data_IF_218485895675
#
_entry.id   IF_218485895675
#
_cell.length_a   1.000
_cell.length_b   1.000
_cell.length_c   1.000
_cell.angle_alpha   90.00
_cell.angle_beta   90.00
_cell.angle_gamma   90.00
#
_symmetry.space_group_name_H-M   'P 1'
#
loop_
_entity.id
_entity.type
_entity.pdbx_description
1 polymer ?
#
# COMPACT_ATOMS: atom_id res chain seq x y z
N UNK A 1 9.08 -74.26 16.79
CA UNK A 1 10.11 -74.81 17.19
C UNK A 1 10.98 -73.38 16.67
N UNK A 2 11.62 -72.49 17.64
CA UNK A 2 11.87 -72.65 19.01
C UNK A 2 13.50 -72.99 18.62
N UNK A 3 15.36 -72.02 18.79
CA UNK A 3 14.98 -72.11 19.87
C UNK A 3 16.23 -70.64 19.17
N UNK A 4 16.57 -69.89 19.44
CA UNK A 4 17.52 -68.91 20.55
C UNK A 4 18.55 -69.44 20.93
N UNK A 5 19.81 -68.31 21.79
CA UNK A 5 21.10 -68.11 22.35
C UNK A 5 21.83 -67.76 21.54
N UNK A 6 22.17 -66.63 21.72
CA UNK A 6 22.94 -65.60 22.87
C UNK A 6 24.17 -66.02 23.46
N UNK A 7 25.59 -64.94 23.17
CA UNK A 7 26.08 -64.51 24.65
C UNK A 7 27.72 -63.95 23.73
N UNK A 8 27.70 -62.90 24.38
CA UNK A 8 29.06 -61.96 24.84
C UNK A 8 30.33 -61.78 24.03
N UNK A 9 29.83 -59.87 24.09
CA UNK A 9 30.93 -59.21 25.04
C UNK A 9 32.75 -59.04 24.37
N UNK A 10 33.47 -58.17 24.41
CA UNK A 10 33.32 -56.89 25.17
C UNK A 10 34.18 -55.81 24.43
N UNK A 11 34.42 -54.57 24.96
CA UNK A 11 35.65 -53.40 25.00
C UNK A 11 35.37 -52.21 23.91
N UNK A 12 35.25 -51.35 24.16
CA UNK A 12 35.45 -50.20 25.19
C UNK A 12 35.66 -48.98 24.72
N UNK A 13 34.37 -47.73 25.05
CA UNK A 13 34.68 -46.66 25.74
C UNK A 13 33.32 -45.95 26.27
N UNK A 14 34.00 -45.40 26.99
CA UNK A 14 33.17 -45.09 28.41
C UNK A 14 32.88 -43.25 28.95
N UNK A 15 31.61 -43.27 28.85
CA UNK A 15 31.43 -42.49 29.03
C UNK A 15 30.52 -42.33 30.62
N UNK A 16 30.60 -42.23 31.72
CA UNK A 16 29.48 -41.99 32.60
C UNK A 16 29.29 -40.42 33.06
N UNK A 17 27.70 -39.80 33.17
CA UNK A 17 27.00 -38.83 33.86
C UNK A 17 27.46 -39.15 35.65
N UNK A 18 27.34 -37.79 36.00
CA UNK A 18 26.86 -37.47 37.41
C UNK A 18 27.33 -36.48 38.14
N UNK A 19 25.74 -35.53 38.75
CA UNK A 19 26.35 -35.13 39.92
C UNK A 19 26.55 -33.73 39.38
N UNK A 20 25.55 -32.27 39.95
CA UNK A 20 24.92 -31.64 40.57
C UNK A 20 25.97 -30.85 41.95
N UNK A 21 25.33 -30.00 41.97
CA UNK A 21 26.47 -29.09 42.90
C UNK A 21 25.85 -27.12 42.46
N UNK A 22 24.60 -26.70 43.18
CA UNK A 22 24.24 -25.67 43.80
C UNK A 22 24.90 -25.18 44.82
N UNK A 23 25.57 -23.87 44.97
CA UNK A 23 25.40 -23.13 45.99
C UNK A 23 26.17 -22.11 45.63
N UNK A 24 26.02 -21.02 46.35
CA UNK A 24 26.27 -19.11 46.51
C UNK A 24 27.18 -19.01 47.60
N UNK A 25 27.56 -18.35 47.68
CA UNK A 25 28.25 -16.92 48.83
C UNK A 25 28.81 -15.84 48.02
N UNK A 26 28.53 -14.75 48.85
CA UNK A 26 28.30 -13.67 49.89
C UNK A 26 27.41 -12.46 49.38
N UNK A 27 27.31 -11.95 50.62
CA UNK A 27 26.52 -11.48 51.31
C UNK A 27 25.70 -10.37 51.47
N UNK A 28 24.28 -10.26 52.06
CA UNK A 28 23.53 -8.90 52.32
C UNK A 28 24.04 -8.07 53.99
N UNK A 29 24.01 -6.96 54.04
CA UNK A 29 23.76 -6.07 54.89
C UNK A 29 23.71 -4.63 54.78
N UNK A 30 22.47 -4.09 54.16
CA UNK A 30 21.62 -3.02 54.99
C UNK A 30 21.91 -1.99 54.97
N UNK A 31 20.60 -1.23 55.07
CA UNK A 31 20.78 0.37 54.85
C UNK A 31 20.79 1.58 54.03
N UNK A 32 20.22 2.82 54.06
CA UNK A 32 20.35 3.56 52.80
C UNK A 32 20.56 4.81 53.60
N UNK A 33 19.87 6.24 53.00
CA UNK A 33 20.96 6.93 52.09
C UNK A 33 21.45 8.37 52.70
N UNK A 34 22.34 8.98 52.13
CA UNK A 34 22.67 10.57 52.91
C UNK A 34 23.59 11.07 51.97
N UNK A 35 23.40 12.34 51.65
CA UNK A 35 23.75 13.54 50.29
C UNK A 35 24.19 13.12 48.94
N UNK A 36 23.37 13.94 48.16
CA UNK A 36 23.22 15.01 47.90
C UNK A 36 25.21 16.12 47.17
N UNK A 37 25.16 15.82 46.42
CA UNK A 37 25.38 17.43 45.58
C UNK A 37 26.45 16.90 44.51
N UNK A 38 26.10 16.93 43.03
CA UNK A 38 26.76 17.65 41.93
C UNK A 38 26.52 18.22 41.30
N UNK A 39 26.74 19.15 40.78
CA UNK A 39 25.69 20.27 40.07
C UNK A 39 25.37 20.10 38.72
N UNK A 40 23.95 20.07 38.01
CA UNK A 40 23.75 20.47 36.88
C UNK A 40 23.33 22.19 36.98
N UNK A 41 23.67 22.87 36.00
CA UNK A 41 23.62 24.32 35.83
C UNK A 41 21.79 24.24 35.11
N UNK A 42 21.39 25.43 35.32
CA UNK A 42 19.44 25.36 34.49
C UNK A 42 19.91 26.22 33.68
N UNK A 43 19.32 26.20 32.53
CA UNK A 43 19.87 27.07 31.67
C UNK A 43 19.29 28.19 31.30
N UNK A 44 19.26 29.14 31.16
CA UNK A 44 18.82 30.17 30.95
C UNK A 44 17.54 30.91 30.49
N UNK A 45 16.40 31.73 30.99
CA UNK A 45 15.50 32.38 30.64
C UNK A 45 14.76 32.84 29.29
N UNK A 46 14.59 32.76 28.49
CA UNK A 46 14.35 33.31 27.45
C UNK A 46 12.88 34.64 27.76
N UNK A 47 13.55 35.74 27.66
CA UNK A 47 12.78 36.37 28.26
C UNK A 47 11.74 36.99 26.62
N UNK A 48 10.18 36.07 27.50
CA UNK A 48 9.26 36.24 26.29
C UNK A 48 8.38 37.11 26.05
N UNK A 49 9.04 38.57 26.28
CA UNK A 49 8.07 40.03 25.79
C UNK A 49 8.95 41.01 24.37
N UNK A 50 9.20 40.22 23.42
CA UNK A 50 9.80 40.81 22.58
C UNK A 50 9.73 40.00 20.76
N UNK A 51 8.28 40.31 20.55
CA UNK A 51 8.18 40.06 19.07
C UNK A 51 6.55 40.37 19.21
N UNK A 52 6.24 41.41 19.55
CA UNK A 52 4.59 41.89 19.19
C UNK A 52 4.92 42.91 17.90
N UNK A 53 5.11 42.62 16.79
CA UNK A 53 4.97 43.20 15.42
C UNK A 53 5.11 42.72 14.34
N UNK A 54 3.56 42.20 13.79
CA UNK A 54 4.21 41.87 12.24
C UNK A 54 3.06 43.28 11.58
N UNK A 55 3.28 43.81 10.41
CA UNK A 55 2.49 45.07 10.35
C UNK A 55 1.47 44.19 9.11
N UNK A 56 0.41 44.63 9.02
CA UNK A 56 -0.50 44.40 7.84
C UNK A 56 -0.50 44.66 6.71
N UNK A 57 0.12 44.03 6.15
CA UNK A 57 -0.02 43.83 4.81
C UNK A 57 -1.44 43.65 3.77
N UNK A 58 -1.65 44.60 3.20
CA UNK A 58 -3.13 44.66 2.20
C UNK A 58 -3.05 44.00 1.18
N UNK A 59 -4.54 43.84 1.03
CA UNK A 59 -5.19 42.97 0.14
C UNK A 59 -4.49 43.35 -1.39
N UNK A 60 -4.94 42.27 -2.58
CA UNK A 60 -4.69 42.25 -3.76
C UNK A 60 -3.72 41.04 -4.59
N UNK A 61 -4.42 40.17 -4.59
CA UNK A 61 -3.77 39.18 -5.95
C UNK A 61 -5.53 38.32 -5.83
N UNK A 62 -6.12 38.50 -7.17
CA UNK A 62 -6.83 37.53 -7.09
C UNK A 62 -6.89 37.07 -8.82
N UNK A 63 -7.01 35.98 -9.01
CA UNK A 63 -7.06 35.80 -10.47
C UNK A 63 -6.27 35.43 -11.00
N UNK A 64 -5.46 34.57 -10.94
CA UNK A 64 -4.83 33.37 -12.16
C UNK A 64 -3.93 31.96 -11.65
N UNK A 65 -4.49 31.58 -11.23
CA UNK A 65 -4.11 30.15 -10.63
C UNK A 65 -4.13 29.27 -11.78
N UNK A 66 -3.22 29.17 -12.71
CA UNK A 66 -3.07 28.85 -14.29
C UNK A 66 -2.98 27.26 -13.94
N UNK A 67 -3.43 26.80 -15.39
CA UNK A 67 -3.33 25.63 -15.47
C UNK A 67 -2.57 24.92 -16.28
N UNK A 68 -1.79 24.92 -15.06
CA UNK A 68 -0.38 23.98 -15.52
C UNK A 68 -0.09 22.90 -14.98
N UNK A 69 0.01 22.16 -16.03
CA UNK A 69 0.33 20.48 -15.38
C UNK A 69 2.00 20.71 -14.44
N UNK A 70 2.14 20.12 -13.43
CA UNK A 70 2.23 20.57 -11.68
C UNK A 70 3.96 19.28 -12.33
N UNK A 71 4.24 19.37 -12.70
CA UNK A 71 5.76 18.77 -12.95
C UNK A 71 5.98 18.05 -11.56
N UNK A 72 6.37 18.65 -10.66
CA UNK A 72 6.67 17.86 -9.80
C UNK A 72 5.69 16.72 -9.06
N UNK A 73 4.17 16.84 -9.28
CA UNK A 73 3.76 15.57 -9.31
C UNK A 73 3.49 14.82 -10.29
N UNK A 74 3.59 15.13 -11.81
CA UNK A 74 4.12 14.16 -12.48
C UNK A 74 5.78 13.46 -12.23
N UNK A 75 6.21 13.87 -11.70
CA UNK A 75 7.69 12.78 -11.30
C UNK A 75 7.42 12.15 -10.33
N UNK A 76 6.58 12.84 -9.18
CA UNK A 76 6.18 11.77 -7.87
C UNK A 76 5.46 10.80 -8.38
N UNK A 77 4.54 10.74 -9.53
CA UNK A 77 3.78 9.81 -9.98
C UNK A 77 5.01 8.58 -11.09
N UNK A 78 5.24 9.04 -11.65
CA UNK A 78 6.77 8.42 -12.69
C UNK A 78 7.02 7.24 -11.35
N UNK A 79 7.82 8.34 -10.16
CA UNK A 79 8.71 7.42 -9.02
C UNK A 79 7.90 6.36 -8.31
N UNK A 80 6.68 7.13 -8.19
CA UNK A 80 5.73 5.80 -7.56
C UNK A 80 5.54 4.63 -7.68
N UNK A 81 4.93 4.99 -9.35
CA UNK A 81 5.04 4.06 -10.38
C UNK A 81 5.97 2.86 -9.96
N UNK A 82 7.33 3.78 -10.66
CA UNK A 82 8.34 3.04 -11.00
C UNK A 82 8.86 1.79 -9.43
N UNK A 83 8.35 2.69 -8.33
CA UNK A 83 8.92 2.06 -7.32
C UNK A 83 7.91 0.73 -6.91
N UNK A 84 6.86 1.01 -7.14
CA UNK A 84 5.52 -0.56 -7.22
C UNK A 84 5.66 -1.36 -8.13
N UNK A 85 6.15 -0.91 -8.72
CA UNK A 85 5.83 -2.21 -10.21
C UNK A 85 7.17 -2.78 -9.72
N UNK A 86 8.53 -1.78 -9.59
CA UNK A 86 9.96 -2.61 -9.38
C UNK A 86 9.98 -3.74 -8.59
N UNK A 87 9.51 -3.44 -7.14
CA UNK A 87 9.11 -4.28 -5.95
C UNK A 87 8.18 -5.59 -6.23
N UNK A 88 6.98 -5.43 -6.77
CA UNK A 88 5.95 -6.28 -7.15
C UNK A 88 6.70 -7.19 -8.32
N UNK A 89 6.61 -6.66 -9.77
CA UNK A 89 7.79 -7.69 -10.55
C UNK A 89 8.56 -7.78 -9.48
N UNK A 90 9.38 -7.50 -9.36
CA UNK A 90 10.73 -8.28 -8.87
C UNK A 90 10.44 -9.56 -7.88
N UNK A 91 9.15 -9.04 -6.96
CA UNK A 91 9.13 -10.16 -5.91
C UNK A 91 8.65 -11.41 -7.07
N UNK A 92 7.72 -11.17 -7.83
CA UNK A 92 6.96 -12.32 -8.98
C UNK A 92 8.48 -13.06 -9.35
N UNK A 93 9.39 -12.55 -10.00
CA UNK A 93 10.51 -12.74 -10.23
C UNK A 93 11.41 -13.63 -9.38
N UNK A 94 11.53 -13.04 -8.73
CA UNK A 94 12.00 -14.00 -7.15
C UNK A 94 11.52 -15.06 -6.91
N UNK A 95 9.92 -15.04 -6.47
CA UNK A 95 8.83 -15.88 -6.64
C UNK A 95 8.79 -17.29 -7.17
N UNK A 96 9.40 -17.37 -8.35
CA UNK A 96 9.45 -18.27 -9.20
C UNK A 96 10.97 -19.31 -9.25
N UNK A 97 12.00 -18.23 -8.75
CA UNK A 97 13.09 -18.89 -8.52
C UNK A 97 13.31 -19.86 -7.25
N UNK A 98 12.30 -19.31 -6.03
CA UNK A 98 12.42 -19.76 -4.97
C UNK A 98 11.32 -20.26 -4.22
N UNK A 99 9.70 -20.89 -5.54
CA UNK A 99 8.71 -21.51 -5.10
C UNK A 99 8.06 -20.40 -3.65
N UNK A 100 8.37 -19.31 -3.95
CA UNK A 100 7.23 -18.14 -3.03
C UNK A 100 6.01 -18.51 -3.23
N UNK A 101 5.11 -18.68 -2.28
CA UNK A 101 3.51 -18.52 -2.66
C UNK A 101 3.08 -17.61 -3.10
N UNK A 102 2.16 -16.82 -3.15
CA UNK A 102 1.36 -15.97 -3.85
C UNK A 102 0.77 -15.17 -2.56
N UNK A 103 0.84 -15.16 -0.97
CA UNK A 103 0.88 -14.82 -0.50
C UNK A 103 2.26 -13.38 -0.03
N UNK A 104 3.41 -13.89 -0.41
CA UNK A 104 4.37 -12.95 -0.43
C UNK A 104 4.46 -12.59 -1.61
N UNK A 105 4.25 -12.59 -2.86
CA UNK A 105 3.48 -11.30 -3.60
C UNK A 105 2.93 -10.60 -3.14
N UNK A 106 1.22 -10.81 -2.44
CA UNK A 106 0.61 -9.63 -2.05
C UNK A 106 1.13 -9.09 -1.22
N UNK A 107 2.10 -9.64 -0.21
CA UNK A 107 2.48 -8.81 0.40
C UNK A 107 3.48 -8.09 0.01
N UNK A 108 4.28 -8.25 -1.23
CA UNK A 108 5.29 -7.27 -1.38
C UNK A 108 4.60 -6.19 -2.25
N UNK A 109 3.92 -6.54 -3.19
CA UNK A 109 2.46 -5.58 -3.46
C UNK A 109 1.55 -4.03 -2.55
N UNK A 110 1.37 -4.92 -1.63
CA UNK A 110 0.53 -3.94 -1.01
C UNK A 110 1.88 -2.95 0.31
N UNK A 111 2.90 -3.28 0.42
CA UNK A 111 3.53 -3.22 1.14
C UNK A 111 4.36 -1.80 0.79
N UNK A 112 4.61 -2.22 -1.42
CA UNK A 112 5.16 -1.09 -1.78
C UNK A 112 4.42 0.38 -1.93
N UNK A 113 2.57 -0.08 -2.24
CA UNK A 113 2.05 0.78 -2.41
C UNK A 113 1.76 1.60 -0.51
N UNK A 114 1.89 1.02 0.21
CA UNK A 114 1.63 1.67 1.46
C UNK A 114 2.85 2.95 1.88
N UNK A 115 4.21 1.83 1.08
CA UNK A 115 5.09 2.59 1.30
C UNK A 115 5.48 3.73 0.66
N UNK A 116 4.95 3.98 -0.56
CA UNK A 116 4.54 5.25 -1.66
C UNK A 116 3.70 5.85 -1.81
N UNK A 117 2.32 5.62 -0.75
CA UNK A 117 1.23 6.46 -0.35
C UNK A 117 1.79 7.54 0.61
N UNK A 118 2.75 6.41 1.88
CA UNK A 118 2.87 7.75 2.96
C UNK A 118 4.62 8.36 2.38
N UNK A 119 5.04 7.86 1.41
CA UNK A 119 5.90 8.71 0.83
C UNK A 119 5.62 9.73 -0.27
N UNK A 120 4.90 9.61 -0.72
CA UNK A 120 4.69 10.98 -2.41
C UNK A 120 3.12 11.33 -2.15
N UNK A 121 2.27 10.61 -1.47
CA UNK A 121 0.77 10.83 -1.55
C UNK A 121 0.33 12.23 -1.07
N UNK A 122 1.29 12.55 -0.66
CA UNK A 122 1.16 14.14 -0.02
C UNK A 122 1.55 15.19 -1.57
N UNK A 123 2.41 14.49 -1.98
CA UNK A 123 3.17 15.41 -3.53
C UNK A 123 2.20 15.23 -4.52
N UNK A 124 1.38 14.13 -4.63
CA UNK A 124 0.66 14.02 -6.06
C UNK A 124 -0.83 13.47 -5.82
N UNK A 125 -0.56 13.21 -4.53
CA UNK A 125 -1.80 12.59 -4.25
C UNK A 125 -1.67 11.01 -4.24
N UNK A 126 -0.79 10.43 -5.02
CA UNK A 126 -0.35 9.01 -4.75
C UNK A 126 -1.12 8.12 -5.69
N UNK A 127 -1.40 8.35 -6.37
CA UNK A 127 -2.45 7.55 -7.33
C UNK A 127 -1.52 6.26 -8.23
N UNK A 128 -0.12 6.35 -8.69
CA UNK A 128 0.19 5.21 -8.90
C UNK A 128 -0.36 4.02 -10.12
N UNK A 129 -1.45 4.60 -10.82
CA UNK A 129 -2.66 3.69 -10.82
C UNK A 129 -3.42 4.60 -12.27
N UNK A 130 -3.42 4.56 -13.64
CA UNK A 130 -4.54 5.37 -14.27
C UNK A 130 -6.26 5.04 -14.19
N UNK A 131 -6.21 3.72 -13.05
CA UNK A 131 -7.17 3.94 -13.23
C UNK A 131 -7.88 4.62 -12.04
N UNK A 132 -7.24 4.53 -10.87
CA UNK A 132 -7.66 5.49 -10.22
C UNK A 132 -7.68 6.85 -10.08
N UNK A 133 -6.82 7.15 -11.64
CA UNK A 133 -6.69 8.70 -11.67
C UNK A 133 -7.68 8.98 -12.78
N UNK A 134 -8.15 8.14 -13.23
CA UNK A 134 -9.37 8.62 -14.30
C UNK A 134 -10.62 8.11 -12.98
N UNK A 135 -11.04 7.40 -12.60
CA UNK A 135 -11.99 7.66 -11.20
C UNK A 135 -12.27 8.42 -10.52
N UNK A 136 -11.25 9.25 -10.20
CA UNK A 136 -11.23 10.25 -9.07
C UNK A 136 -10.78 11.84 -10.32
N UNK A 137 -10.76 11.86 -11.40
CA UNK A 137 -11.39 12.98 -11.90
C UNK A 137 -13.03 12.74 -12.78
N UNK A 138 -13.59 11.67 -13.01
CA UNK A 138 -15.43 11.08 -12.95
C UNK A 138 -15.55 11.69 -11.69
N UNK A 139 -15.32 11.64 -10.52
CA UNK A 139 -15.79 12.15 -9.19
C UNK A 139 -15.92 13.67 -9.26
N UNK A 140 -14.92 14.18 -9.99
CA UNK A 140 -14.48 15.56 -9.86
C UNK A 140 -13.70 15.52 -8.79
N UNK A 141 -13.20 15.07 -7.96
CA UNK A 141 -12.00 14.81 -7.33
C UNK A 141 -10.36 15.27 -7.63
N UNK A 142 -10.40 15.52 -8.80
CA UNK A 142 -9.62 15.14 -9.52
C UNK A 142 -9.10 15.92 -11.37
N UNK A 143 -8.72 17.13 -11.39
CA UNK A 143 -8.44 17.93 -12.70
C UNK A 143 -8.46 16.35 -13.71
N UNK A 144 -9.13 16.82 -14.89
CA UNK A 144 -9.30 16.31 -16.03
C UNK A 144 -7.93 16.23 -16.80
N UNK A 145 -7.90 17.89 -16.77
CA UNK A 145 -6.33 18.28 -17.60
C UNK A 145 -4.89 17.55 -17.31
N UNK A 146 -5.33 16.94 -15.89
CA UNK A 146 -3.81 16.53 -15.51
C UNK A 146 -3.55 14.96 -15.80
N UNK A 147 -4.59 14.19 -16.24
CA UNK A 147 -5.00 12.75 -16.16
C UNK A 147 -4.18 12.39 -17.51
N UNK A 148 -4.23 12.80 -18.50
CA UNK A 148 -2.85 12.21 -19.32
C UNK A 148 -1.76 12.61 -19.07
N UNK A 149 -1.01 13.65 -18.36
CA UNK A 149 0.13 13.44 -17.41
C UNK A 149 0.44 12.33 -16.61
N UNK A 150 -0.49 12.31 -15.88
CA UNK A 150 -0.52 11.16 -14.53
C UNK A 150 -0.40 9.50 -15.51
N UNK A 151 -1.60 9.48 -16.44
CA UNK A 151 -1.03 8.15 -16.67
C UNK A 151 0.10 7.88 -17.80
N UNK A 152 0.75 8.49 -18.64
CA UNK A 152 1.80 9.08 -19.09
C UNK A 152 2.95 8.80 -18.08
N UNK A 153 3.07 9.37 -16.80
CA UNK A 153 3.86 9.28 -15.94
C UNK A 153 4.03 7.68 -15.44
N UNK A 154 3.17 7.18 -15.25
CA UNK A 154 2.68 5.86 -14.66
C UNK A 154 3.13 5.05 -15.05
N UNK A 155 2.67 4.69 -16.96
CA UNK A 155 2.66 3.75 -17.41
C UNK A 155 4.46 3.93 -17.59
N UNK A 156 4.97 5.01 -17.82
CA UNK A 156 6.65 5.16 -18.29
C UNK A 156 7.35 4.42 -16.76
N UNK A 157 6.51 5.00 -15.86
CA UNK A 157 6.96 4.23 -14.26
C UNK A 157 7.67 2.93 -14.55
N UNK A 158 6.49 2.36 -14.70
CA UNK A 158 5.68 0.82 -15.06
C UNK A 158 7.36 0.28 -16.19
N UNK A 159 6.97 1.07 -17.09
CA UNK A 159 7.78 0.74 -17.84
C UNK A 159 9.56 0.78 -17.79
N UNK A 160 9.81 1.79 -17.15
CA UNK A 160 11.39 1.82 -16.87
C UNK A 160 11.43 1.13 -15.49
N UNK A 161 10.86 0.34 -14.72
CA UNK A 161 10.62 -0.65 -13.76
C UNK A 161 11.37 -1.96 -14.27
N UNK A 162 10.46 -2.14 -15.16
CA UNK A 162 10.42 -3.95 -15.86
C UNK A 162 12.15 -4.04 -16.68
N UNK A 163 12.52 -2.87 -17.56
CA UNK A 163 13.53 -2.58 -17.96
C UNK A 163 14.23 -2.51 -16.80
N UNK A 164 14.79 -1.85 -16.04
CA UNK A 164 15.68 -1.99 -14.64
C UNK A 164 15.60 -3.20 -14.06
N UNK A 165 14.67 -4.49 -13.96
CA UNK A 165 14.61 -5.39 -13.51
C UNK A 165 15.09 -6.46 -14.69
N UNK A 166 14.47 -6.20 -15.89
CA UNK A 166 15.53 -6.93 -17.28
C UNK A 166 16.36 -7.04 -16.93
N UNK A 167 17.57 -5.47 -16.72
CA UNK A 167 18.83 -5.60 -16.70
C UNK A 167 19.36 -6.22 -15.35
N UNK A 168 19.16 -6.42 -14.37
CA UNK A 168 19.35 -6.45 -12.60
C UNK A 168 19.33 -8.32 -13.09
N UNK A 169 18.01 -9.34 -13.34
CA UNK A 169 18.27 -10.30 -13.24
C UNK A 169 18.73 -10.78 -14.74
N UNK A 170 19.38 -10.24 -15.69
CA UNK A 170 19.63 -10.89 -17.01
C UNK A 170 21.11 -12.30 -17.04
N UNK A 171 21.84 -11.69 -15.70
CA UNK A 171 22.49 -13.34 -15.52
C UNK A 171 21.92 -14.84 -14.57
N UNK A 172 20.53 -14.71 -14.75
CA UNK A 172 20.05 -15.84 -14.14
C UNK A 172 19.19 -16.57 -15.28
N UNK A 173 19.68 -17.42 -15.91
CA UNK A 173 18.90 -17.85 -17.49
C UNK A 173 17.66 -18.50 -17.01
N UNK A 174 17.31 -18.83 -15.33
CA UNK A 174 16.21 -19.79 -14.96
C UNK A 174 14.90 -18.60 -15.18
N UNK A 175 15.15 -17.25 -15.15
CA UNK A 175 13.37 -16.53 -14.74
C UNK A 175 13.34 -15.41 -15.84
N UNK A 176 12.79 -15.52 -16.58
CA UNK A 176 12.36 -14.80 -17.81
C UNK A 176 11.35 -13.76 -17.58
N UNK A 177 11.67 -12.45 -17.98
CA UNK A 177 10.95 -11.17 -17.38
C UNK A 177 9.67 -11.00 -18.06
N UNK A 178 9.55 -11.98 -18.61
CA UNK A 178 7.95 -12.36 -19.10
C UNK A 178 7.08 -13.09 -17.72
N UNK A 179 7.82 -13.46 -16.46
CA UNK A 179 6.48 -13.56 -16.12
C UNK A 179 6.04 -12.25 -15.46
N UNK A 180 6.72 -10.84 -15.36
CA UNK A 180 5.79 -9.84 -14.72
C UNK A 180 4.76 -9.75 -15.84
N UNK A 181 4.33 -9.51 -16.56
CA UNK A 181 2.92 -9.69 -18.03
C UNK A 181 2.02 -10.11 -17.30
N UNK A 182 1.21 -9.47 -16.94
CA UNK A 182 -0.32 -10.17 -16.30
C UNK A 182 -0.98 -10.83 -17.72
N UNK A 183 -1.61 -12.31 -16.76
CA UNK A 183 -2.26 -13.01 -17.57
C UNK A 183 -3.19 -13.82 -17.30
N UNK A 184 -3.94 -14.16 -17.72
CA UNK A 184 -4.88 -15.28 -17.36
C UNK A 184 -4.56 -16.58 -16.84
N UNK A 185 -4.21 -17.40 -15.96
CA UNK A 185 -3.79 -18.15 -15.79
C UNK A 185 -4.67 -19.64 -15.74
N UNK A 186 -4.28 -20.65 -15.85
CA UNK A 186 -5.03 -22.08 -15.71
C UNK A 186 -6.45 -21.74 -17.27
N UNK A 187 -7.29 -22.09 -16.51
CA UNK A 187 -8.39 -22.15 -17.81
C UNK A 187 -9.68 -20.62 -17.59
N UNK A 188 -9.18 -19.92 -16.49
CA UNK A 188 -10.01 -19.06 -16.82
C UNK A 188 -10.00 -18.01 -17.82
N UNK A 189 -11.78 -17.82 -18.20
CA UNK A 189 -11.89 -17.44 -19.27
C UNK A 189 -11.89 -15.97 -19.39
N UNK A 190 -12.23 -15.28 -20.58
CA UNK A 190 -11.92 -13.53 -20.67
C UNK A 190 -13.08 -13.48 -19.73
N UNK A 191 -14.32 -13.57 -19.93
CA UNK A 191 -15.28 -12.89 -18.78
C UNK A 191 -14.76 -13.27 -17.58
N UNK A 192 -14.40 -14.08 -16.78
CA UNK A 192 -13.66 -14.47 -15.55
C UNK A 192 -13.04 -13.54 -15.37
N UNK A 193 -11.94 -13.16 -15.70
CA UNK A 193 -11.05 -12.18 -15.71
C UNK A 193 -11.35 -11.15 -15.82
N UNK A 194 -12.25 -10.24 -16.29
CA UNK A 194 -12.93 -9.48 -16.69
C UNK A 194 -13.40 -9.29 -14.92
N UNK A 195 -13.98 -9.64 -14.75
CA UNK A 195 -15.02 -9.77 -13.32
C UNK A 195 -13.89 -9.87 -12.32
N UNK A 196 -13.00 -10.76 -11.84
CA UNK A 196 -11.68 -10.51 -11.13
C UNK A 196 -11.27 -9.31 -11.23
N UNK A 197 -10.98 -8.53 -12.47
CA UNK A 197 -10.13 -7.46 -12.70
C UNK A 197 -11.04 -6.33 -12.22
N UNK A 198 -12.52 -6.51 -12.34
CA UNK A 198 -13.54 -5.49 -11.89
C UNK A 198 -13.62 -5.86 -10.58
N UNK A 199 -13.81 -6.85 -9.78
CA UNK A 199 -14.43 -7.07 -8.46
C UNK A 199 -13.16 -5.89 -7.61
N UNK A 200 -11.79 -6.42 -7.74
CA UNK A 200 -10.69 -6.36 -6.82
C UNK A 200 -10.47 -4.38 -7.37
N UNK A 201 -10.75 -4.20 -8.45
CA UNK A 201 -10.44 -2.86 -8.69
C UNK A 201 -11.72 -1.87 -8.05
N UNK A 202 -12.88 -2.90 -7.66
CA UNK A 202 -13.57 -1.90 -6.75
C UNK A 202 -13.53 -1.69 -5.70
N UNK A 203 -13.05 -3.26 -5.14
CA UNK A 203 -12.70 -3.11 -3.48
C UNK A 203 -11.49 -2.20 -3.67
N UNK A 204 -10.91 -2.14 -4.36
CA UNK A 204 -9.45 -0.90 -3.75
C UNK A 204 -10.14 0.44 -4.03
N UNK A 205 -10.94 0.89 -5.02
CA UNK A 205 -11.57 1.77 -5.45
C UNK A 205 -12.26 2.61 -3.90
N UNK A 206 -13.39 1.40 -3.60
CA UNK A 206 -14.35 1.43 -2.53
C UNK A 206 -12.92 1.90 -1.02
N UNK A 207 -11.54 1.64 -1.07
CA UNK A 207 -11.38 1.33 0.11
C UNK A 207 -10.58 2.85 0.01
N UNK A 208 -9.90 3.72 -1.04
CA UNK A 208 -9.53 4.46 -1.14
C UNK A 208 -10.53 5.66 -0.95
N UNK A 209 -11.51 5.66 -1.48
CA UNK A 209 -13.08 6.95 -1.12
C UNK A 209 -13.27 6.89 0.20
N UNK A 210 -13.17 5.29 0.77
CA UNK A 210 -13.52 5.55 2.47
C UNK A 210 -12.40 5.95 3.06
N UNK A 211 -10.83 6.27 2.72
CA UNK A 211 -9.48 6.03 3.44
C UNK A 211 -9.16 7.82 3.30
N UNK A 212 -8.87 7.95 1.79
CA UNK A 212 -8.07 9.12 1.03
C UNK A 212 -8.89 10.07 0.59
N UNK A 213 -10.33 9.35 0.50
CA UNK A 213 -11.18 10.85 -0.11
C UNK A 213 -11.57 11.42 0.58
N UNK A 214 -12.69 10.19 1.53
CA UNK A 214 -13.73 11.09 2.39
C UNK A 214 -13.10 11.98 3.86
N UNK A 215 -13.63 13.35 3.24
CA UNK A 215 -12.55 14.02 4.54
C UNK A 215 -12.61 13.77 5.96
N UNK A 216 -13.78 12.56 6.18
CA UNK A 216 -14.42 12.05 7.60
C UNK A 216 -13.43 10.80 8.16
N UNK A 217 -12.85 10.49 7.00
CA UNK A 217 -11.93 9.52 7.63
C UNK A 217 -10.55 10.08 7.81
N UNK A 218 -10.31 9.03 9.05
CA UNK A 218 -8.63 9.22 9.26
C UNK A 218 -7.38 9.19 7.96
N UNK A 219 -7.35 10.21 7.56
CA UNK A 219 -6.41 10.09 6.17
C UNK A 219 -5.19 9.57 6.52
N UNK A 220 -4.45 9.66 7.79
CA UNK A 220 -2.81 9.40 8.20
C UNK A 220 -3.20 7.84 7.99
N UNK A 221 -4.57 7.47 8.04
CA UNK A 221 -4.63 5.66 8.02
C UNK A 221 -4.34 4.77 6.29
N UNK A 222 -5.00 6.39 5.53
CA UNK A 222 -4.76 5.84 3.90
C UNK A 222 -3.48 4.85 3.29
N UNK A 223 -2.48 4.96 3.60
CA UNK A 223 -1.10 3.87 3.15
C UNK A 223 -1.24 2.58 3.55
N UNK A 224 -1.87 2.49 4.86
CA UNK A 224 -1.77 1.01 5.48
C UNK A 224 -2.63 0.64 4.81
N UNK A 225 -3.75 1.21 5.12
CA UNK A 225 -5.34 0.46 4.43
C UNK A 225 -5.74 -0.01 2.90
N UNK A 226 -4.80 0.79 2.39
CA UNK A 226 -4.52 0.67 0.69
C UNK A 226 -4.15 -0.09 0.54
N UNK A 227 -2.49 -0.31 1.26
CA UNK A 227 -1.98 -1.22 0.77
C UNK A 227 -1.88 -2.43 1.04
N UNK A 228 -2.81 -3.09 2.23
CA UNK A 228 -3.92 -3.95 3.13
C UNK A 228 -4.49 -4.60 1.94
N UNK A 229 -5.53 -3.36 1.28
CA UNK A 229 -6.65 -4.12 0.04
C UNK A 229 -5.84 -4.50 -1.08
N UNK A 230 -4.69 -3.79 -1.36
CA UNK A 230 -3.99 -4.52 -2.65
C UNK A 230 -3.47 -5.81 -2.32
N UNK A 231 -2.78 -6.07 -1.25
CA UNK A 231 -2.40 -7.02 -0.07
C UNK A 231 -3.25 -8.34 -0.59
N UNK A 232 -4.55 -7.93 -0.10
CA UNK A 232 -5.65 -9.11 -0.10
C UNK A 232 -5.70 -9.31 -1.38
N UNK A 233 -6.17 -8.53 -2.54
CA UNK A 233 -6.97 -8.40 -3.26
C UNK A 233 -5.90 -9.59 -4.46
N UNK A 234 -4.77 -9.20 -4.24
CA UNK A 234 -3.49 -10.07 -4.80
C UNK A 234 -3.51 -11.50 -4.48
N UNK A 235 -3.27 -11.86 -3.09
CA UNK A 235 -3.88 -12.86 -2.35
C UNK A 235 -4.84 -13.90 -2.70
N UNK A 236 -5.58 -13.24 -3.45
CA UNK A 236 -7.33 -13.90 -3.47
C UNK A 236 -7.06 -14.42 -5.51
N UNK A 237 -6.86 -12.90 -6.44
CA UNK A 237 -6.97 -13.08 -7.82
C UNK A 237 -5.70 -13.26 -8.37
N UNK A 238 -4.59 -13.50 -7.97
CA UNK A 238 -3.00 -13.63 -8.30
C UNK A 238 -3.16 -14.74 -8.84
N UNK A 239 -3.17 -15.86 -8.82
CA UNK A 239 -3.16 -16.85 -9.17
C UNK A 239 -4.21 -17.10 -10.16
N UNK A 240 -5.44 -15.88 -10.58
CA UNK A 240 -6.48 -16.43 -11.71
C UNK A 240 -6.01 -15.29 -12.68
N UNK A 241 -5.59 -13.84 -12.33
CA UNK A 241 -5.40 -12.93 -13.76
C UNK A 241 -4.18 -12.68 -13.00
N UNK A 242 -3.27 -12.60 -11.95
CA UNK A 242 -2.08 -11.65 -11.77
C UNK A 242 -2.75 -10.30 -11.26
N UNK A 243 -3.77 -10.06 -10.71
CA UNK A 243 -4.51 -9.08 -9.97
C UNK A 243 -3.86 -7.71 -9.92
N UNK A 244 -4.37 -7.48 -11.25
CA UNK A 244 -3.69 -6.43 -11.89
C UNK A 244 -3.86 -5.04 -11.19
N UNK A 245 -5.06 -5.05 -10.87
CA UNK A 245 -6.04 -3.91 -10.58
C UNK A 245 -5.77 -2.14 -11.27
N UNK A 246 -4.57 -2.43 -11.85
CA UNK A 246 -3.96 -0.84 -12.15
C UNK A 246 -3.49 -0.82 -14.00
N UNK A 247 -4.23 -0.45 -14.77
CA UNK A 247 -3.36 -0.65 -16.10
C UNK A 247 -1.90 -0.16 -16.35
N UNK A 248 -1.62 0.71 -15.50
CA UNK A 248 0.02 0.91 -15.30
C UNK A 248 0.62 -0.18 -15.88
N UNK A 249 0.58 -1.11 -14.30
CA UNK A 249 0.78 -2.51 -13.96
C UNK A 249 0.98 -3.46 -15.22
N UNK A 250 -0.02 -3.39 -15.64
CA UNK A 250 -0.25 -4.26 -17.06
C UNK A 250 0.20 -4.06 -18.37
N UNK A 251 0.16 -2.53 -18.95
CA UNK A 251 0.59 -1.94 -19.80
C UNK A 251 2.41 -2.05 -19.61
N UNK A 252 3.25 -1.29 -18.47
CA UNK A 252 4.56 -1.60 -19.20
C UNK A 252 5.12 -2.45 -19.04
N UNK A 253 4.87 -4.08 -18.33
CA UNK A 253 5.48 -5.14 -18.43
C UNK A 253 5.07 -5.30 -20.10
N UNK A 254 4.06 -5.29 -20.49
CA UNK A 254 3.37 -5.59 -21.96
C UNK A 254 4.38 -5.03 -23.09
N UNK A 255 4.48 -3.74 -22.87
CA UNK A 255 5.22 -3.06 -23.49
C UNK A 255 6.73 -3.62 -23.55
N UNK A 256 7.38 -3.48 -22.37
CA UNK A 256 8.54 -4.20 -22.61
C UNK A 256 8.84 -5.36 -23.53
N UNK A 257 7.82 -6.28 -22.55
CA UNK A 257 8.00 -7.64 -23.19
C UNK A 257 6.94 -7.82 -24.35
N UNK A 258 6.51 -6.89 -25.66
CA UNK A 258 5.68 -6.69 -26.78
C UNK A 258 4.44 -7.82 -26.63
N UNK A 259 4.32 -8.05 -25.22
CA UNK A 259 3.29 -9.03 -25.26
C UNK A 259 1.17 -8.55 -24.66
N UNK A 260 0.82 -8.66 -25.32
CA UNK A 260 -0.43 -7.66 -25.41
C UNK A 260 -1.38 -8.52 -25.37
N UNK A 261 -1.48 -9.92 -25.61
CA UNK A 261 -2.77 -10.83 -25.28
C UNK A 261 -3.62 -10.60 -23.95
N UNK A 262 -5.06 -10.37 -23.99
CA UNK A 262 -5.82 -9.62 -23.26
C UNK A 262 -5.86 -8.65 -22.59
N UNK A 263 -4.69 -7.52 -22.95
CA UNK A 263 -4.67 -7.01 -22.17
C UNK A 263 -5.64 -5.27 -22.11
N UNK A 264 -6.36 -5.89 -23.16
CA UNK A 264 -7.78 -4.71 -22.91
C UNK A 264 -8.66 -5.26 -21.73
N UNK A 265 -8.39 -6.27 -21.30
CA UNK A 265 -9.18 -6.82 -19.90
C UNK A 265 -8.39 -5.99 -18.31
N UNK A 266 -6.99 -6.00 -18.71
CA UNK A 266 -6.86 -5.04 -17.60
C UNK A 266 -6.41 -3.49 -17.51
N UNK A 267 -7.24 -3.28 -18.73
CA UNK A 267 -7.41 -1.46 -18.74
C UNK A 267 -9.26 -1.59 -18.23
N UNK A 268 -10.04 -2.30 -18.79
CA UNK A 268 -11.21 -2.14 -19.27
C UNK A 268 -11.96 -2.19 -17.76
N UNK A 269 -11.40 -3.91 -16.98
CA UNK A 269 -11.94 -4.26 -15.83
C UNK A 269 -11.63 -3.25 -14.47
N UNK A 270 -10.09 -2.33 -14.79
CA UNK A 270 -10.06 -1.88 -13.11
C UNK A 270 -11.03 -0.40 -13.92
N UNK A 271 -10.90 -0.15 -14.64
CA UNK A 271 -11.07 1.54 -15.23
C UNK A 271 -13.44 1.37 -14.43
N UNK A 272 -13.69 0.42 -15.06
CA UNK A 272 -15.03 0.03 -14.84
C UNK A 272 -15.51 0.03 -13.18
N UNK A 273 -14.61 -0.93 -12.94
CA UNK A 273 -14.56 -1.30 -11.33
C UNK A 273 -14.51 -0.50 -10.46
N UNK A 274 -13.54 0.86 -10.83
CA UNK A 274 -13.09 2.03 -9.82
C UNK A 274 -14.43 2.60 -9.94
N UNK A 275 -14.68 3.17 -11.14
CA UNK A 275 -15.94 4.33 -11.49
C UNK A 275 -17.60 3.63 -11.00
N UNK A 276 -17.16 2.55 -10.49
CA UNK A 276 -18.61 1.54 -10.12
C UNK A 276 -18.61 1.98 -8.78
N UNK A 277 -17.23 1.65 -8.14
CA UNK A 277 -17.31 2.18 -6.59
C UNK A 277 -17.16 3.28 -6.10
N UNK A 278 -16.85 4.43 -6.82
CA UNK A 278 -16.87 5.79 -6.46
C UNK A 278 -18.48 6.24 -6.74
N UNK A 279 -18.90 5.72 -7.73
CA UNK A 279 -20.61 5.84 -8.24
C UNK A 279 -21.31 4.97 -6.34
N UNK A 280 -21.12 4.07 -5.97
CA UNK A 280 -21.34 3.90 -5.01
C UNK A 280 -21.23 4.39 -4.01
N UNK A 281 -19.98 4.23 -3.72
CA UNK A 281 -19.78 5.26 -2.23
C UNK A 281 -20.20 6.77 -1.97
N UNK A 282 -20.73 7.32 -3.53
CA UNK A 282 -21.68 8.74 -3.44
C UNK A 282 -22.49 8.44 -2.73
N UNK A 283 -23.21 7.39 -3.25
CA UNK A 283 -25.12 7.06 -2.88
C UNK A 283 -24.94 6.57 -1.62
N UNK A 284 -23.84 6.05 -0.97
CA UNK A 284 -23.80 5.73 0.25
C UNK A 284 -23.72 6.47 1.07
N UNK A 285 -23.09 8.06 0.76
CA UNK A 285 -22.68 9.07 1.48
C UNK A 285 -23.78 9.99 1.67
N UNK A 286 -24.68 10.23 0.52
CA UNK A 286 -25.80 10.87 0.42
C UNK A 286 -27.03 10.48 1.36
N UNK A 287 -26.93 8.82 1.34
CA UNK A 287 -27.74 8.42 2.17
C UNK A 287 -27.70 9.17 3.60
N UNK A 288 -26.62 9.20 4.18
CA UNK A 288 -26.42 10.11 5.46
C UNK A 288 -26.57 11.08 5.72
N UNK A 289 -26.89 11.95 5.23
CA UNK A 289 -26.51 13.19 4.73
C UNK A 289 -28.69 13.73 5.06
N UNK A 290 -29.18 12.72 4.27
CA UNK A 290 -30.79 12.84 4.24
C UNK A 290 -31.23 12.56 6.13
N UNK A 291 -30.71 11.38 6.86
CA UNK A 291 -30.87 11.47 7.28
C UNK A 291 -31.00 11.82 8.74
N UNK A 292 -29.71 12.63 8.94
CA UNK A 292 -29.68 13.56 9.98
C UNK A 292 -29.94 15.14 9.90
N UNK A 293 -31.10 14.87 9.04
CA UNK A 293 -31.73 16.60 8.55
C UNK A 293 -32.88 16.30 8.76
N UNK A 294 -33.55 15.05 8.93
CA UNK A 294 -34.74 14.26 9.28
C UNK A 294 -35.29 14.24 10.73
N UNK A 295 -33.92 13.94 11.59
CA UNK A 295 -33.90 13.47 12.89
C UNK A 295 -33.90 15.20 13.89
N UNK A 296 -32.96 16.09 13.43
CA UNK A 296 -32.85 17.29 13.78
C UNK A 296 -33.98 18.05 13.45
N UNK A 297 -34.77 17.70 12.55
CA UNK A 297 -36.20 18.71 12.31
C UNK A 297 -37.33 17.86 13.15
N UNK A 298 -37.35 16.31 13.70
CA UNK A 298 -37.92 15.77 13.95
C UNK A 298 -37.80 16.29 15.99
N UNK A 299 -36.67 16.57 16.26
CA UNK A 299 -35.91 16.71 17.49
C UNK A 299 -36.40 18.29 17.66
N UNK A 300 -36.54 19.36 16.78
CA UNK A 300 -36.40 20.84 16.91
C UNK A 300 -38.58 20.71 17.22
N UNK A 301 -38.97 20.38 16.44
CA UNK A 301 -40.79 20.21 16.41
C UNK A 301 -41.05 19.57 17.57
N UNK A 302 -40.56 18.28 18.16
CA UNK A 302 -40.91 18.13 19.54
C UNK A 302 -40.84 18.72 20.66
N UNK A 303 -39.73 19.92 20.58
CA UNK A 303 -39.20 20.92 21.50
C UNK A 303 -40.41 21.96 21.32
N UNK A 304 -40.92 23.01 20.13
CA UNK A 304 -42.09 23.63 19.90
C UNK A 304 -43.43 22.93 20.85
N UNK A 305 -43.79 22.00 21.04
CA UNK A 305 -45.62 21.60 20.97
C UNK A 305 -45.54 21.24 22.63
N UNK A 306 -44.42 21.86 23.93
CA UNK A 306 -44.16 21.32 24.75
C UNK A 306 -44.48 22.91 25.40
N UNK A 307 -44.64 23.81 25.02
CA UNK A 307 -44.78 25.30 25.74
C UNK A 307 -46.78 25.66 25.78
#
# INVERSE_FOLDING_TARGET
MAHNHDHRRNRNHQIPLSSGGCSPKASITTEPPSSLEEGLKPPTSINVHSLSQVPSSSAGDDVSSSSTINAHKIIAELVGSYVVVFVGCGFIMESKSSEMGVVSVGAAWGLAFMVMIYALGHVSGGHFNPAVTVALAASCSFPWKQVAGYVAAQVAGSSLAVLSLSFLFDHRSEVDVKVTVTRLQGSVSCSQGLAWEFVTSFFLMLTICGVAVDPRAIQELSGITIGAAVMFNVMIAGNMTGASMNPARSIGPALVNREFHNLWIYVVGPIVGMLAATAIYTVLLTHNHNHNHSEINSTSAGKETSK
#
